data_IF_867412907547
#
_entry.id   IF_867412907547
#
_cell.length_a   1.000
_cell.length_b   1.000
_cell.length_c   1.000
_cell.angle_alpha   90.00
_cell.angle_beta   90.00
_cell.angle_gamma   90.00
#
_symmetry.space_group_name_H-M   'P 1'
#
loop_
_entity.id
_entity.type
_entity.pdbx_description
1 polymer ?
#
# COMPACT_ATOMS: atom_id res chain seq x y z
N UNK A 1 5.34 25.13 7.08
CA UNK A 1 3.73 24.48 6.62
C UNK A 1 3.27 25.95 6.24
N UNK A 2 2.44 26.14 5.03
CA UNK A 2 1.86 27.40 4.67
C UNK A 2 0.13 27.06 5.34
N UNK A 3 -0.23 27.90 6.16
CA UNK A 3 -1.49 28.07 7.03
C UNK A 3 -2.24 29.46 6.61
N UNK A 4 -3.27 29.48 6.17
CA UNK A 4 -4.22 31.18 6.09
C UNK A 4 -2.99 31.71 5.59
N UNK A 5 -2.12 31.91 4.41
CA UNK A 5 -1.59 33.03 3.71
C UNK A 5 -0.42 33.18 4.28
N UNK A 6 0.19 32.37 5.69
CA UNK A 6 1.04 32.28 6.33
C UNK A 6 2.08 31.51 6.46
N UNK A 7 3.55 31.34 6.53
CA UNK A 7 4.66 30.48 6.89
C UNK A 7 4.71 29.87 7.90
N UNK A 8 4.42 28.82 9.21
CA UNK A 8 4.54 28.67 10.09
C UNK A 8 6.06 27.18 10.40
N UNK A 9 6.36 26.95 11.09
CA UNK A 9 7.64 25.35 11.27
C UNK A 9 6.64 24.80 11.33
N UNK A 10 7.02 23.71 10.79
CA UNK A 10 6.50 22.30 10.95
C UNK A 10 6.81 21.72 12.14
N UNK A 11 5.79 21.88 13.27
CA UNK A 11 5.74 21.61 14.72
C UNK A 11 5.11 20.44 14.84
N UNK A 12 5.67 19.84 16.17
CA UNK A 12 5.13 18.02 16.12
C UNK A 12 3.66 17.91 16.20
N UNK A 13 3.09 19.10 16.60
CA UNK A 13 1.35 19.30 16.85
C UNK A 13 0.67 19.11 15.07
N UNK A 14 1.50 19.92 14.69
CA UNK A 14 1.44 20.08 12.52
C UNK A 14 1.69 18.84 12.03
N UNK A 15 2.76 18.11 12.65
CA UNK A 15 2.76 17.08 12.04
C UNK A 15 1.85 15.66 12.56
N UNK A 16 1.57 15.62 13.67
CA UNK A 16 0.40 14.84 14.33
C UNK A 16 -0.93 14.99 13.67
N UNK A 17 -1.45 16.15 13.89
CA UNK A 17 -2.27 16.80 12.80
C UNK A 17 -2.28 16.01 11.25
N UNK A 18 -1.63 16.44 10.79
CA UNK A 18 -0.90 15.77 9.22
C UNK A 18 -1.25 14.18 9.12
N UNK A 19 -0.25 13.35 9.90
CA UNK A 19 -0.63 11.93 10.66
C UNK A 19 -1.80 11.91 10.72
N UNK A 20 -3.10 12.43 11.15
CA UNK A 20 -4.15 11.78 11.56
C UNK A 20 -4.80 12.08 9.94
N UNK A 21 -4.73 13.06 9.42
CA UNK A 21 -5.81 13.67 8.60
C UNK A 21 -4.84 12.36 6.89
N UNK A 22 -3.62 12.21 7.18
CA UNK A 22 -3.41 10.84 6.14
C UNK A 22 -3.92 9.69 6.37
N UNK A 23 -4.23 9.07 7.75
CA UNK A 23 -4.68 7.78 8.06
C UNK A 23 -6.16 8.17 7.90
N UNK A 24 -6.89 9.12 8.44
CA UNK A 24 -8.33 9.23 7.87
C UNK A 24 -8.40 8.74 6.60
N UNK A 25 -8.27 9.37 5.23
CA UNK A 25 -8.06 9.79 4.31
C UNK A 25 -7.50 8.20 3.30
N UNK A 26 -6.32 8.01 4.27
CA UNK A 26 -6.00 6.69 3.73
C UNK A 26 -6.82 5.59 3.83
N UNK A 27 -7.45 5.58 5.13
CA UNK A 27 -8.63 4.82 6.09
C UNK A 27 -9.88 4.37 5.10
N UNK A 28 -10.12 5.52 4.67
CA UNK A 28 -11.33 6.09 3.52
C UNK A 28 -11.55 5.18 1.97
N UNK A 29 -9.86 4.46 1.70
CA UNK A 29 -9.40 4.10 0.57
C UNK A 29 -9.31 5.02 -0.54
N UNK A 30 -8.86 6.28 0.03
CA UNK A 30 -8.14 7.27 -0.63
C UNK A 30 -6.58 7.25 -1.47
N UNK A 31 -6.28 7.59 -2.52
CA UNK A 31 -4.92 7.76 -2.83
C UNK A 31 -4.81 9.07 -2.37
N UNK A 32 -3.61 9.20 -1.38
CA UNK A 32 -3.29 10.60 -0.99
C UNK A 32 -1.97 11.31 -1.33
N UNK A 33 -1.62 12.34 -1.68
CA UNK A 33 -0.62 12.94 -2.55
C UNK A 33 -0.10 14.37 -1.32
N UNK A 34 0.85 14.55 -1.19
CA UNK A 34 1.66 15.74 -0.56
C UNK A 34 2.14 16.52 -1.20
N UNK A 35 1.79 18.04 -1.02
CA UNK A 35 2.27 18.78 -1.92
C UNK A 35 3.20 19.91 -0.93
N UNK A 36 4.49 20.24 -1.93
CA UNK A 36 5.18 21.32 -0.95
C UNK A 36 5.67 22.09 -2.20
N UNK A 37 6.14 23.09 -2.06
CA UNK A 37 6.92 24.23 -2.49
C UNK A 37 7.90 24.84 -1.92
N UNK A 38 9.00 25.96 -2.62
CA UNK A 38 10.01 26.44 -2.22
C UNK A 38 9.72 27.34 -3.21
N UNK A 39 10.40 28.84 -2.56
CA UNK A 39 10.30 29.94 -3.07
C UNK A 39 12.56 30.19 -3.31
N UNK A 40 12.67 30.39 -4.19
CA UNK A 40 14.00 29.61 -4.58
C UNK A 40 14.31 31.38 -4.26
N UNK A 41 15.56 31.56 -3.22
CA UNK A 41 16.04 32.95 -3.60
C UNK A 41 17.03 33.21 -4.66
N UNK A 42 16.38 34.71 -5.47
CA UNK A 42 16.94 35.30 -6.80
C UNK A 42 18.39 35.24 -6.44
N UNK A 43 19.18 35.79 -5.59
CA UNK A 43 20.50 35.82 -5.04
C UNK A 43 21.45 34.83 -5.71
N UNK A 44 20.49 34.08 -5.15
CA UNK A 44 21.41 32.13 -5.59
C UNK A 44 21.32 31.52 -7.00
N UNK A 45 20.14 31.98 -7.09
CA UNK A 45 19.05 31.58 -8.63
C UNK A 45 18.79 32.50 -9.18
N UNK A 46 19.76 33.15 -9.71
CA UNK A 46 19.10 34.37 -11.28
C UNK A 46 18.77 33.95 -11.95
N UNK A 47 18.13 34.70 -13.09
CA UNK A 47 17.45 34.57 -14.24
C UNK A 47 18.01 33.65 -15.23
N UNK A 48 18.06 32.81 -15.81
CA UNK A 48 18.58 32.00 -16.68
C UNK A 48 19.51 30.73 -15.74
N UNK A 49 19.71 30.86 -14.37
CA UNK A 49 20.21 29.65 -14.21
C UNK A 49 20.39 28.52 -14.23
N UNK A 50 21.35 27.75 -14.29
CA UNK A 50 20.97 26.46 -15.06
C UNK A 50 20.54 25.12 -14.14
N UNK A 51 19.35 24.34 -13.96
CA UNK A 51 19.17 23.34 -13.21
C UNK A 51 19.61 22.53 -13.73
N UNK A 52 20.30 21.16 -13.07
CA UNK A 52 20.80 19.92 -13.05
C UNK A 52 20.14 18.94 -12.29
N UNK A 53 19.70 18.04 -13.01
CA UNK A 53 18.71 17.03 -12.28
C UNK A 53 19.57 15.62 -12.09
N UNK A 54 21.05 15.66 -12.97
CA UNK A 54 21.66 14.14 -12.59
C UNK A 54 22.48 14.76 -11.14
N UNK A 55 23.19 15.87 -11.60
CA UNK A 55 23.95 16.75 -10.45
C UNK A 55 23.06 17.61 -9.43
N UNK A 56 22.49 17.15 -8.58
CA UNK A 56 20.82 18.12 -7.74
C UNK A 56 21.83 19.55 -7.11
N UNK A 57 21.35 20.68 -8.26
CA UNK A 57 22.11 21.24 -7.83
C UNK A 57 20.92 22.70 -7.04
N UNK A 58 19.55 22.32 -6.85
CA UNK A 58 19.12 23.23 -5.73
C UNK A 58 18.44 22.06 -4.68
N UNK A 59 17.50 22.96 -3.79
CA UNK A 59 17.22 21.82 -2.50
C UNK A 59 15.86 21.62 -2.44
N UNK A 60 15.90 20.04 -1.77
CA UNK A 60 15.40 19.16 -2.03
C UNK A 60 14.89 18.63 -0.62
N UNK A 61 15.27 19.91 0.62
CA UNK A 61 14.83 19.52 2.42
C UNK A 61 14.86 21.12 2.41
N UNK A 62 14.15 21.28 3.38
CA UNK A 62 13.59 22.58 3.82
C UNK A 62 12.27 22.89 2.87
N UNK A 63 11.73 22.49 1.93
CA UNK A 63 10.93 22.93 1.38
C UNK A 63 9.46 22.82 2.15
N UNK A 64 8.50 24.03 2.06
CA UNK A 64 7.57 24.53 2.39
C UNK A 64 6.48 23.86 2.02
N UNK A 65 5.86 22.82 2.97
CA UNK A 65 4.59 21.96 2.76
C UNK A 65 3.01 22.50 2.63
N UNK A 66 2.35 22.39 1.49
CA UNK A 66 1.06 23.38 1.42
C UNK A 66 -0.03 22.51 1.84
N UNK A 67 -0.13 21.08 1.80
CA UNK A 67 -1.08 20.26 1.99
C UNK A 67 -0.99 19.09 1.06
N UNK A 68 -2.48 18.34 1.93
CA UNK A 68 -3.02 16.74 1.04
C UNK A 68 -4.03 17.34 -0.14
N UNK A 69 -3.74 16.77 -0.93
CA UNK A 69 -4.88 16.18 -1.86
C UNK A 69 -5.44 14.67 -1.58
N UNK A 70 -6.69 14.03 -1.76
CA UNK A 70 -6.79 12.85 -2.21
C UNK A 70 -7.34 12.81 -3.22
N UNK A 71 -7.34 11.52 -3.87
CA UNK A 71 -8.19 11.08 -4.78
C UNK A 71 -8.89 9.65 -4.79
N UNK A 72 -10.07 8.97 -4.96
CA UNK A 72 -10.54 7.82 -5.09
C UNK A 72 -10.37 7.36 -6.41
N UNK A 73 -9.49 6.04 -6.68
CA UNK A 73 -9.97 5.15 -7.61
C UNK A 73 -10.87 3.93 -7.12
N UNK A 74 -12.23 4.18 -7.78
CA UNK A 74 -13.35 3.32 -6.82
C UNK A 74 -13.17 1.67 -7.71
N UNK A 75 -13.39 0.84 -7.04
CA UNK A 75 -13.26 -0.64 -7.68
C UNK A 75 -14.56 -0.71 -8.39
N UNK A 76 -14.05 -1.17 -9.91
CA UNK A 76 -15.27 -1.33 -10.86
C UNK A 76 -16.57 -2.34 -10.21
N UNK A 77 -17.04 -1.68 -10.29
CA UNK A 77 -18.95 -2.41 -10.08
C UNK A 77 -18.79 -3.23 -9.69
N UNK A 78 -18.60 -4.49 -10.95
CA UNK A 78 -18.61 -5.64 -10.38
C UNK A 78 -17.72 -6.41 -9.85
N UNK A 79 -15.94 -5.62 -9.26
CA UNK A 79 -15.82 -6.60 -8.46
C UNK A 79 -15.87 -7.64 -7.46
N UNK A 80 -17.08 -6.47 -6.42
CA UNK A 80 -17.40 -6.96 -5.07
C UNK A 80 -17.65 -8.33 -5.28
N UNK A 81 -18.72 -8.12 -6.30
CA UNK A 81 -19.82 -9.98 -7.13
C UNK A 81 -18.79 -10.82 -7.03
N UNK A 82 -17.72 -10.60 -8.30
CA UNK A 82 -16.83 -10.85 -8.81
C UNK A 82 -16.15 -11.77 -7.47
N UNK A 83 -15.37 -11.17 -6.78
CA UNK A 83 -14.44 -11.77 -5.44
C UNK A 83 -15.59 -12.41 -4.54
N UNK A 84 -16.67 -12.16 -4.24
CA UNK A 84 -17.58 -12.50 -3.68
C UNK A 84 -17.57 -14.23 -4.24
N UNK A 85 -18.34 -13.98 -5.39
CA UNK A 85 -18.52 -15.63 -6.21
C UNK A 85 -16.74 -16.26 -6.26
N UNK A 86 -15.82 -15.58 -6.56
CA UNK A 86 -14.33 -16.86 -6.24
C UNK A 86 -14.73 -17.30 -4.81
N UNK A 87 -14.63 -16.90 -3.79
CA UNK A 87 -14.76 -16.99 -2.45
C UNK A 87 -15.52 -18.40 -2.44
N UNK A 88 -17.14 -17.80 -2.77
CA UNK A 88 -18.30 -19.28 -2.56
C UNK A 88 -17.95 -19.95 -2.73
N UNK A 89 -16.43 -20.44 -4.07
CA UNK A 89 -16.05 -21.36 -4.72
C UNK A 89 -15.02 -22.40 -4.06
N UNK A 90 -14.49 -21.46 -2.43
CA UNK A 90 -13.51 -21.62 -1.93
C UNK A 90 -12.04 -21.27 -2.80
N UNK A 91 -11.93 -20.27 -3.56
CA UNK A 91 -11.46 -20.01 -4.04
C UNK A 91 -10.70 -18.72 -2.91
N UNK A 92 -9.18 -18.87 -2.88
CA UNK A 92 -8.24 -17.65 -1.48
C UNK A 92 -8.30 -16.92 -2.40
N UNK A 93 -8.48 -15.44 -2.47
CA UNK A 93 -8.58 -13.90 -3.23
C UNK A 93 -7.76 -13.39 -2.38
N UNK A 94 -6.23 -13.01 -3.05
CA UNK A 94 -5.01 -12.19 -2.20
C UNK A 94 -5.08 -10.91 -3.59
N UNK A 95 -4.67 -9.88 -3.07
CA UNK A 95 -4.63 -8.87 -3.05
C UNK A 95 -3.10 -8.41 -3.42
N UNK A 96 -2.08 -8.12 -4.72
CA UNK A 96 -0.83 -7.67 -4.67
C UNK A 96 -1.21 -6.13 -5.67
N UNK A 97 -0.85 -5.22 -4.75
CA UNK A 97 -0.51 -4.03 -5.20
C UNK A 97 0.55 -3.19 -5.07
N UNK A 98 1.07 -2.04 -5.61
CA UNK A 98 2.07 -0.93 -5.25
C UNK A 98 1.61 0.15 -4.22
N UNK A 99 0.00 0.26 -4.38
CA UNK A 99 -0.42 0.85 -3.29
C UNK A 99 0.11 1.10 -1.88
N UNK A 100 0.45 1.90 -1.16
CA UNK A 100 0.38 2.64 0.45
C UNK A 100 -0.24 1.33 0.90
N UNK A 101 -0.43 0.38 2.28
CA UNK A 101 -0.90 -0.71 2.69
C UNK A 101 -2.48 0.11 3.45
N UNK A 102 -2.62 1.43 4.02
CA UNK A 102 -3.89 1.93 4.47
C UNK A 102 -4.97 1.66 3.42
N UNK A 103 -4.45 2.37 2.31
CA UNK A 103 -5.16 2.26 1.04
C UNK A 103 -5.67 1.36 1.03
N UNK A 104 -4.41 0.08 0.96
CA UNK A 104 -4.82 -1.19 0.06
C UNK A 104 -6.04 -2.16 1.28
N UNK A 105 -5.20 -1.82 2.25
CA UNK A 105 -6.44 -2.22 3.16
C UNK A 105 -8.03 -2.29 2.79
N UNK A 106 -8.07 -0.56 3.02
CA UNK A 106 -9.47 0.21 2.86
C UNK A 106 -10.11 -0.57 1.58
N UNK A 107 -9.47 -0.63 0.72
CA UNK A 107 -10.32 -0.92 -0.81
C UNK A 107 -10.30 -2.92 -0.63
N UNK A 108 -9.63 -2.90 0.26
CA UNK A 108 -9.66 -4.98 0.00
C UNK A 108 -10.87 -5.25 1.10
N UNK A 109 -10.79 -4.32 2.28
CA UNK A 109 -11.87 -4.61 2.71
C UNK A 109 -13.68 -3.65 2.10
N UNK A 110 -13.34 -2.84 0.95
CA UNK A 110 -15.00 -2.63 0.39
C UNK A 110 -14.89 -3.35 -0.94
N UNK A 111 -14.10 -4.47 -1.39
CA UNK A 111 -14.55 -5.58 -2.05
C UNK A 111 -14.38 -6.63 -1.93
N UNK A 112 -14.34 -6.82 -0.71
CA UNK A 112 -14.67 -8.24 0.00
C UNK A 112 -13.10 -9.20 -0.48
N UNK A 113 -11.91 -8.84 -0.14
CA UNK A 113 -11.62 -9.56 -0.01
C UNK A 113 -10.97 -9.80 1.26
N UNK A 114 -10.82 -8.37 2.44
CA UNK A 114 -10.75 -8.98 3.46
C UNK A 114 -12.24 -8.78 3.92
N UNK A 115 -12.58 -9.66 4.83
CA UNK A 115 -14.44 -9.57 5.43
C UNK A 115 -14.48 -8.78 6.81
N UNK A 116 -15.84 -8.20 6.95
CA UNK A 116 -16.16 -7.41 7.86
C UNK A 116 -15.59 -8.00 8.85
N UNK A 117 -15.63 -7.65 9.91
CA UNK A 117 -15.13 -7.89 11.15
C UNK A 117 -13.67 -9.07 11.19
N UNK A 118 -13.28 -8.95 10.10
CA UNK A 118 -11.38 -9.80 9.88
C UNK A 118 -10.24 -8.67 10.68
N UNK A 119 -9.89 -9.49 11.72
CA UNK A 119 -8.90 -8.28 11.86
C UNK A 119 -7.34 -8.56 11.87
N UNK A 120 -6.21 -8.02 11.65
CA UNK A 120 -4.93 -8.62 11.32
C UNK A 120 -4.35 -8.04 12.91
N UNK A 121 -2.99 -8.51 12.63
CA UNK A 121 -1.91 -8.42 13.76
C UNK A 121 -2.48 -7.03 15.02
N UNK A 122 -2.00 -6.43 13.60
CA UNK A 122 -1.87 -4.56 13.99
C UNK A 122 -3.87 -4.27 14.67
N UNK A 123 -4.49 -4.82 14.37
CA UNK A 123 -6.11 -4.51 14.77
C UNK A 123 -6.11 -4.80 16.07
N UNK A 124 -5.91 -6.12 16.06
CA UNK A 124 -5.84 -6.90 17.26
C UNK A 124 -4.99 -6.00 18.43
N UNK A 125 -3.69 -5.65 18.10
CA UNK A 125 -2.91 -5.07 19.04
C UNK A 125 -3.72 -3.89 19.43
N UNK A 126 -4.22 -2.94 18.98
CA UNK A 126 -4.51 -1.85 18.50
C UNK A 126 -6.35 -1.89 19.79
N UNK A 127 -6.70 -2.55 19.53
CA UNK A 127 -8.23 -3.04 20.54
C UNK A 127 -7.47 -3.30 21.97
N UNK A 128 -6.39 -4.55 21.71
CA UNK A 128 -6.31 -5.21 23.16
C UNK A 128 -5.43 -4.10 23.74
N UNK A 129 -4.88 -3.32 23.54
CA UNK A 129 -3.50 -2.27 23.78
C UNK A 129 -2.12 -2.76 24.35
N UNK A 130 -2.06 -3.61 23.18
CA UNK A 130 -0.76 -4.59 23.59
C UNK A 130 0.41 -4.10 22.33
N UNK A 131 1.53 -4.54 22.80
CA UNK A 131 2.43 -4.76 21.18
C UNK A 131 1.67 -4.93 20.39
N UNK A 132 2.57 -5.07 19.29
CA UNK A 132 2.21 -6.23 17.91
C UNK A 132 2.76 -7.88 18.03
N UNK A 133 4.18 -7.53 18.68
CA UNK A 133 4.71 -9.01 19.37
C UNK A 133 4.25 -9.56 19.99
N UNK A 134 2.70 -9.07 20.69
CA UNK A 134 2.54 -9.93 21.88
C UNK A 134 1.24 -10.43 21.30
N UNK A 135 0.58 -10.36 19.81
CA UNK A 135 -0.29 -11.02 19.58
C UNK A 135 0.24 -12.09 18.78
N UNK A 136 -0.68 -13.74 19.46
CA UNK A 136 -0.54 -14.68 18.06
C UNK A 136 -0.95 -14.48 16.56
N UNK A 137 -0.10 -14.23 15.86
CA UNK A 137 -0.53 -14.92 14.16
C UNK A 137 -1.86 -15.06 14.04
N UNK A 138 -1.93 -16.26 14.85
CA UNK A 138 -3.52 -17.57 14.30
C UNK A 138 -4.43 -17.04 14.34
N UNK A 139 -4.36 -16.05 15.96
CA UNK A 139 -5.54 -15.19 16.16
C UNK A 139 -6.57 -14.34 14.77
N UNK A 140 -5.08 -13.61 13.84
CA UNK A 140 -5.61 -12.79 13.09
C UNK A 140 -5.96 -13.22 11.22
N UNK A 141 -7.40 -13.26 11.37
CA UNK A 141 -7.81 -14.07 9.86
C UNK A 141 -7.13 -13.16 8.78
N UNK A 142 -6.60 -11.88 8.90
CA UNK A 142 -6.58 -11.24 7.45
C UNK A 142 -4.89 -10.82 7.99
N UNK A 143 -4.04 -10.72 6.93
CA UNK A 143 -2.68 -9.99 7.15
C UNK A 143 -2.59 -8.42 6.31
N UNK A 144 -2.14 -7.77 6.23
CA UNK A 144 -1.66 -6.87 5.29
C UNK A 144 -0.34 -6.53 5.41
N UNK A 145 0.71 -7.18 4.66
CA UNK A 145 2.40 -7.15 4.36
C UNK A 145 2.66 -6.01 3.66
N UNK A 146 3.50 -5.48 3.92
CA UNK A 146 4.47 -4.46 3.35
C UNK A 146 5.49 -4.83 2.78
N UNK A 147 5.97 -4.60 1.61
CA UNK A 147 6.68 -4.65 0.01
C UNK A 147 8.51 -4.51 1.35
N UNK A 148 8.16 -3.70 2.14
CA UNK A 148 9.76 -3.78 3.27
C UNK A 148 9.96 -5.18 3.74
N UNK A 149 9.03 -5.80 4.11
CA UNK A 149 8.84 -6.91 4.95
C UNK A 149 9.29 -7.85 4.24
N UNK A 150 8.08 -7.79 3.00
CA UNK A 150 8.21 -9.24 2.38
C UNK A 150 9.59 -9.18 1.85
N UNK A 151 10.79 -8.27 1.52
CA UNK A 151 11.83 -8.13 1.02
C UNK A 151 12.63 -8.83 2.25
N UNK A 152 12.55 -9.24 3.11
CA UNK A 152 13.24 -9.49 4.49
C UNK A 152 13.15 -10.68 5.33
N UNK A 153 11.59 -11.01 4.30
CA UNK A 153 11.10 -12.42 4.82
C UNK A 153 11.74 -13.27 3.96
N UNK A 154 12.24 -14.14 4.87
CA UNK A 154 12.55 -15.86 3.84
C UNK A 154 11.59 -16.46 3.24
N UNK A 155 11.54 -17.43 2.57
CA UNK A 155 10.75 -18.33 2.13
C UNK A 155 9.61 -18.88 2.92
N UNK A 156 10.04 -19.24 3.89
CA UNK A 156 9.66 -20.43 5.07
C UNK A 156 8.77 -19.12 5.98
N UNK A 157 9.06 -17.61 5.83
CA UNK A 157 8.17 -16.93 6.88
C UNK A 157 7.04 -16.31 5.88
N UNK A 158 6.99 -16.21 4.07
CA UNK A 158 6.18 -16.26 3.43
C UNK A 158 5.20 -17.27 3.62
N UNK A 159 6.17 -18.76 3.70
CA UNK A 159 4.70 -19.66 3.76
C UNK A 159 3.77 -19.94 4.49
N UNK A 160 4.22 -18.92 5.66
CA UNK A 160 3.94 -19.67 7.11
C UNK A 160 2.45 -18.26 7.21
N UNK A 161 2.50 -17.20 6.58
CA UNK A 161 1.33 -15.93 6.49
C UNK A 161 0.46 -16.53 5.16
N UNK A 162 1.40 -17.26 4.26
CA UNK A 162 0.52 -18.03 3.47
C UNK A 162 -1.10 -19.16 4.23
N UNK A 163 0.01 -19.93 4.93
CA UNK A 163 -1.26 -21.04 5.89
C UNK A 163 -1.89 -20.28 6.88
N UNK A 164 -1.23 -19.28 7.46
CA UNK A 164 -2.28 -18.58 8.50
C UNK A 164 -3.38 -18.18 8.47
N UNK A 165 -3.02 -17.19 7.80
CA UNK A 165 -4.00 -15.98 7.38
C UNK A 165 -4.36 -16.15 5.73
N UNK A 166 -6.35 -16.53 6.08
CA UNK A 166 -7.17 -16.51 4.99
C UNK A 166 -7.28 -15.35 4.01
N UNK A 167 -7.33 -14.22 4.47
CA UNK A 167 -6.97 -13.09 3.78
C UNK A 167 -6.09 -12.42 3.57
N UNK A 168 -5.33 -11.78 2.30
CA UNK A 168 -4.22 -11.44 2.58
C UNK A 168 -3.79 -10.60 1.63
N UNK A 169 -3.29 -9.02 1.91
CA UNK A 169 -2.94 -7.98 1.20
C UNK A 169 -1.24 -7.95 1.29
N UNK A 170 -0.95 -8.17 -0.26
CA UNK A 170 0.49 -7.64 -0.05
C UNK A 170 0.22 -5.84 -0.53
N UNK A 171 0.90 -4.71 -0.12
CA UNK A 171 0.90 -3.48 -0.47
C UNK A 171 2.36 -2.82 -0.67
N UNK A 172 2.66 -1.87 -1.45
CA UNK A 172 3.78 -1.45 -2.04
C UNK A 172 4.66 -2.74 -2.52
N UNK A 173 4.12 -3.24 -3.27
CA UNK A 173 4.64 -4.04 -3.73
C UNK A 173 5.85 -3.88 -4.97
N UNK A 174 7.01 -4.30 -5.18
CA UNK A 174 7.98 -4.16 -6.46
C UNK A 174 6.86 -5.41 -7.87
N UNK A 175 7.74 -5.24 -8.88
CA UNK A 175 6.79 -6.31 -9.99
C UNK A 175 7.88 -7.72 -9.79
N UNK A 176 9.19 -7.40 -9.12
CA UNK A 176 10.14 -8.64 -8.64
C UNK A 176 8.93 -9.42 -7.74
N UNK A 177 8.54 -8.73 -6.42
CA UNK A 177 7.50 -9.14 -5.46
C UNK A 177 6.80 -9.75 -5.67
N UNK A 178 5.94 -9.14 -6.80
CA UNK A 178 4.68 -9.89 -7.23
C UNK A 178 5.10 -11.45 -7.28
N UNK A 179 6.36 -11.30 -8.62
CA UNK A 179 6.88 -13.00 -8.76
C UNK A 179 7.00 -13.60 -7.32
N UNK A 180 7.56 -12.82 -6.68
CA UNK A 180 7.73 -13.79 -5.82
C UNK A 180 6.97 -14.56 -4.40
N UNK A 181 5.45 -13.49 -4.49
CA UNK A 181 4.74 -14.07 -3.98
C UNK A 181 3.59 -14.90 -4.76
N UNK A 182 3.81 -14.93 -6.04
CA UNK A 182 3.21 -16.54 -7.06
C UNK A 182 3.98 -17.52 -6.78
N UNK A 183 5.10 -17.34 -6.87
CA UNK A 183 5.99 -18.59 -6.82
C UNK A 183 5.77 -18.89 -5.25
N UNK A 184 5.95 -18.49 -4.04
CA UNK A 184 5.71 -18.71 -2.64
C UNK A 184 4.10 -19.34 -3.04
N UNK A 185 3.01 -19.29 -2.85
CA UNK A 185 1.53 -19.84 -3.40
C UNK A 185 1.80 -21.45 -4.38
N UNK A 186 2.53 -21.36 -5.63
CA UNK A 186 2.78 -22.59 -6.09
C UNK A 186 3.43 -23.46 -5.44
N UNK A 187 4.48 -22.91 -4.66
CA UNK A 187 5.37 -23.84 -3.86
C UNK A 187 4.30 -24.44 -2.52
N UNK A 188 3.56 -23.79 -1.98
CA UNK A 188 2.36 -24.34 -0.95
C UNK A 188 1.44 -25.50 -2.10
N UNK A 189 2.07 -25.48 -3.42
CA UNK A 189 1.12 -27.12 -4.24
C UNK A 189 -0.50 -25.69 -4.58
N UNK A 190 -0.42 -24.75 -4.59
CA UNK A 190 -1.76 -24.06 -5.24
C UNK A 190 -1.76 -23.91 -6.52
N UNK A 191 -2.59 -24.03 -7.29
CA UNK A 191 -2.69 -23.04 -8.81
C UNK A 191 -2.99 -21.94 -9.03
N UNK A 192 -2.25 -21.11 -9.26
CA UNK A 192 -2.23 -19.68 -8.80
C UNK A 192 -2.73 -18.95 -10.18
N UNK A 193 -3.67 -18.57 -10.21
CA UNK A 193 -4.25 -17.27 -11.34
C UNK A 193 -3.72 -15.78 -11.14
N UNK A 194 -3.23 -14.75 -11.62
CA UNK A 194 -2.92 -13.54 -11.52
C UNK A 194 -4.01 -12.57 -12.60
N UNK A 195 -4.44 -12.29 -11.52
CA UNK A 195 -5.31 -10.76 -13.30
C UNK A 195 -4.29 -9.40 -12.78
N UNK A 196 -4.18 -8.48 -13.62
CA UNK A 196 -3.45 -7.75 -13.72
C UNK A 196 -3.52 -6.54 -14.92
N UNK A 197 -3.31 -5.62 -14.92
CA UNK A 197 -3.39 -4.31 -15.95
C UNK A 197 -2.24 -3.79 -16.64
N UNK A 198 -1.15 -3.99 -15.74
CA UNK A 198 0.01 -3.15 -16.15
C UNK A 198 1.32 -3.82 -16.53
N UNK A 199 2.29 -3.14 -17.15
CA UNK A 199 3.67 -3.98 -17.30
C UNK A 199 4.32 -4.28 -15.76
N UNK A 200 3.92 -3.88 -14.91
CA UNK A 200 4.40 -4.15 -13.66
C UNK A 200 3.68 -5.48 -13.28
N UNK A 201 3.10 -6.45 -13.39
CA UNK A 201 2.47 -7.20 -14.03
C UNK A 201 2.83 -8.57 -14.40
N UNK A 202 3.78 -8.46 -15.70
CA UNK A 202 4.21 -8.82 -16.43
C UNK A 202 5.04 -10.19 -15.97
N UNK A 203 5.98 -10.32 -15.02
CA UNK A 203 6.81 -11.08 -14.40
C UNK A 203 5.72 -12.38 -13.66
N UNK A 204 4.88 -11.68 -12.84
CA UNK A 204 3.87 -12.51 -12.14
C UNK A 204 2.76 -13.44 -12.95
N UNK A 205 2.15 -12.34 -14.46
CA UNK A 205 1.05 -12.71 -15.38
C UNK A 205 1.82 -13.99 -15.82
N UNK A 206 3.15 -13.81 -16.28
CA UNK A 206 3.67 -15.24 -16.99
C UNK A 206 4.10 -16.48 -16.27
N UNK A 207 4.39 -15.98 -15.05
CA UNK A 207 4.69 -16.85 -13.64
C UNK A 207 3.63 -18.12 -12.98
N UNK A 208 2.16 -17.36 -13.29
CA UNK A 208 0.96 -17.90 -13.16
C UNK A 208 0.69 -18.84 -13.75
N UNK A 209 -0.39 -20.17 -13.05
CA UNK A 209 -0.43 -21.12 -13.97
C UNK A 209 -1.57 -20.82 -15.23
N UNK A 210 -2.08 -19.67 -14.92
CA UNK A 210 -2.98 -18.34 -15.81
C UNK A 210 -2.96 -17.25 -15.53
N UNK A 211 -2.55 -16.62 -16.42
CA UNK A 211 -2.66 -14.96 -16.39
C UNK A 211 -3.44 -14.00 -17.80
N UNK A 212 -4.11 -13.28 -16.99
CA UNK A 212 -5.47 -12.31 -17.43
C UNK A 212 -4.87 -11.19 -17.42
N UNK A 213 -4.72 -10.79 -18.47
CA UNK A 213 -4.24 -8.99 -18.67
C UNK A 213 -5.47 -8.20 -19.12
N UNK A 214 -6.23 -7.43 -18.13
CA UNK A 214 -6.83 -6.48 -18.79
C UNK A 214 -6.24 -5.26 -19.63
N UNK A 215 -7.15 -4.99 -20.53
CA UNK A 215 -7.07 -3.82 -21.53
C UNK A 215 -7.92 -2.77 -21.44
#
# INVERSE_FOLDING_TARGET
MFLNGKEEPLDDKLRSDFNTAYLELGGMGERVLGFCDFLLPADKYPKGYEFDIERINFPLKGLRFVGLMSMIDPPRAAVPDAVGKCRSAGIKVVMVTGDHPITAKAIAKSVGIISEGAETVEDIAIRRGIPVEDVDPCEAKAAVVHGSDLREMSEDQLAEVIRNHSEIVFARTSPQQKLMIVEGFQRQGQIVAVTGDGVNDSPALKKADIGWFEF
#
